data_IF_495712337762
#
_entry.id   IF_495712337762
#
_cell.length_a   1.000
_cell.length_b   1.000
_cell.length_c   1.000
_cell.angle_alpha   90.00
_cell.angle_beta   90.00
_cell.angle_gamma   90.00
#
_symmetry.space_group_name_H-M   'P 1'
#
loop_
_entity.id
_entity.type
_entity.pdbx_description
1 polymer ?
#
# COMPACT_ATOMS: atom_id res chain seq x y z
N UNK A 1 21.99 -7.51 0.71
CA UNK A 1 21.05 -6.92 -0.09
C UNK A 1 20.26 -5.98 0.95
N UNK A 2 19.77 -5.00 1.09
CA UNK A 2 19.48 -4.50 2.08
C UNK A 2 17.66 -4.40 1.43
N UNK A 3 17.02 -4.24 3.16
CA UNK A 3 15.50 -4.16 2.90
C UNK A 3 14.73 -3.64 2.04
N UNK A 4 15.25 -2.67 1.17
CA UNK A 4 14.50 -1.84 0.19
C UNK A 4 14.82 -2.37 -1.12
N UNK A 5 15.61 -3.60 -1.30
CA UNK A 5 16.30 -4.29 -2.62
C UNK A 5 15.70 -5.43 -2.90
N UNK A 6 15.19 -6.00 -1.82
CA UNK A 6 14.73 -7.51 -1.99
C UNK A 6 13.29 -6.98 -2.69
N UNK A 7 13.20 -8.57 -3.83
CA UNK A 7 12.39 -8.78 -4.78
C UNK A 7 12.16 -9.37 -5.14
N UNK A 8 11.09 -10.40 -4.98
CA UNK A 8 10.29 -11.52 -5.58
C UNK A 8 9.88 -11.33 -6.64
N UNK A 9 9.54 -12.41 -7.70
CA UNK A 9 8.22 -12.68 -8.25
C UNK A 9 6.94 -12.52 -7.61
N UNK A 10 6.24 -11.83 -8.59
CA UNK A 10 4.86 -11.56 -8.01
C UNK A 10 3.75 -13.03 -7.60
N UNK A 11 4.08 -14.12 -8.60
CA UNK A 11 3.43 -15.08 -8.44
C UNK A 11 3.36 -15.60 -6.95
N UNK A 12 4.54 -15.67 -6.43
CA UNK A 12 5.06 -16.18 -4.89
C UNK A 12 3.88 -14.82 -3.60
N UNK A 13 3.23 -13.92 -4.35
CA UNK A 13 1.85 -13.15 -3.48
C UNK A 13 0.91 -14.26 -3.17
N UNK A 14 0.82 -15.20 -4.41
CA UNK A 14 -0.56 -15.68 -4.95
C UNK A 14 -0.71 -16.65 -3.75
N UNK A 15 0.39 -17.20 -2.84
CA UNK A 15 0.81 -18.08 -2.13
C UNK A 15 0.09 -18.17 -0.89
N UNK A 16 -0.96 -17.02 -0.38
CA UNK A 16 -1.41 -15.97 0.74
C UNK A 16 -2.82 -16.60 0.94
N UNK A 17 -3.33 -16.06 2.43
CA UNK A 17 -4.70 -16.10 2.42
C UNK A 17 -5.43 -15.47 1.62
N UNK A 18 -6.50 -15.79 1.27
CA UNK A 18 -7.48 -14.57 0.03
C UNK A 18 -8.10 -13.42 1.06
N UNK A 19 -7.98 -13.59 2.11
CA UNK A 19 -8.82 -12.28 2.74
C UNK A 19 -7.60 -11.45 3.58
N UNK A 20 -6.19 -11.80 3.20
CA UNK A 20 -5.49 -10.90 3.79
C UNK A 20 -4.18 -10.36 2.55
N UNK A 21 -4.87 -10.43 1.73
CA UNK A 21 -3.78 -10.14 -0.23
C UNK A 21 -4.01 -8.72 -0.12
N UNK A 22 -2.81 -8.19 0.28
CA UNK A 22 -2.74 -6.65 -0.26
C UNK A 22 -2.78 -6.37 -1.99
N UNK A 23 -3.42 -5.24 -2.07
CA UNK A 23 -3.36 -5.06 -3.66
C UNK A 23 -2.19 -4.80 -4.45
N UNK A 24 -1.16 -5.25 -3.88
CA UNK A 24 0.29 -4.74 -4.41
C UNK A 24 0.41 -5.60 -5.97
N UNK A 25 -0.08 -6.62 -5.95
CA UNK A 25 0.56 -7.46 -7.16
C UNK A 25 -0.95 -7.93 -8.30
N UNK A 26 -2.15 -7.27 -7.11
CA UNK A 26 -3.15 -7.62 -8.26
C UNK A 26 -3.35 -6.92 -9.03
N UNK A 27 -2.40 -6.00 -10.46
CA UNK A 27 -2.36 -5.24 -11.42
C UNK A 27 -1.62 -5.03 -12.26
N UNK A 28 -1.02 -6.80 -12.46
CA UNK A 28 0.04 -6.89 -13.02
C UNK A 28 1.80 -6.67 -12.84
N UNK A 29 1.85 -6.42 -11.45
CA UNK A 29 3.11 -6.42 -11.29
C UNK A 29 4.15 -7.51 -11.14
N UNK A 30 5.13 -7.53 -12.05
CA UNK A 30 5.92 -9.27 -11.71
C UNK A 30 6.76 -9.20 -10.99
N UNK A 31 7.21 -8.35 -10.07
CA UNK A 31 7.81 -8.57 -8.77
C UNK A 31 7.39 -7.47 -7.81
N UNK A 32 7.62 -7.66 -6.04
CA UNK A 32 7.42 -7.09 -5.24
C UNK A 32 8.03 -6.91 -4.09
N UNK A 33 8.28 -6.32 -3.09
CA UNK A 33 9.08 -6.79 -2.12
C UNK A 33 8.76 -7.89 -0.77
N UNK A 34 9.04 -8.21 -0.67
CA UNK A 34 8.36 -9.27 0.48
C UNK A 34 8.25 -8.72 2.06
N UNK A 35 9.17 -7.83 2.34
CA UNK A 35 9.01 -7.29 4.31
C UNK A 35 7.65 -6.21 3.64
N UNK A 36 7.85 -4.98 2.86
CA UNK A 36 6.60 -4.24 2.36
C UNK A 36 5.10 -4.93 2.38
N UNK A 37 5.45 -6.21 1.77
CA UNK A 37 4.04 -6.83 1.06
C UNK A 37 3.41 -7.41 2.30
N UNK A 38 4.65 -7.93 3.23
CA UNK A 38 4.14 -8.71 4.81
C UNK A 38 3.22 -7.46 5.99
N UNK A 39 3.83 -6.01 6.00
CA UNK A 39 3.38 -5.21 6.36
C UNK A 39 1.75 -5.05 5.78
N UNK A 40 1.80 -5.11 4.41
CA UNK A 40 0.54 -4.95 3.72
C UNK A 40 -0.29 -5.95 3.94
N UNK A 41 -0.12 -6.93 3.85
CA UNK A 41 -0.84 -8.28 4.59
C UNK A 41 -1.51 -8.23 6.31
N UNK A 42 -0.46 -7.69 7.13
CA UNK A 42 -0.92 -7.86 8.54
C UNK A 42 -1.98 -6.07 8.20
N UNK A 43 -1.51 -5.38 8.05
CA UNK A 43 -2.87 -3.86 7.53
C UNK A 43 -3.70 -4.74 7.21
N UNK A 44 -4.18 -5.37 6.70
CA UNK A 44 -4.84 -6.27 5.97
C UNK A 44 -6.41 -6.81 6.77
N UNK A 45 -5.06 -7.41 7.91
CA UNK A 45 -5.72 -8.86 9.01
C UNK A 45 -6.38 -7.50 9.76
N UNK A 46 -5.63 -6.58 10.31
CA UNK A 46 -6.08 -5.60 11.21
C UNK A 46 -7.33 -4.98 10.54
N UNK A 47 -7.15 -4.66 9.36
CA UNK A 47 -8.26 -3.98 9.19
C UNK A 47 -9.50 -4.87 9.33
N UNK A 48 -9.83 -6.03 8.21
CA UNK A 48 -11.13 -6.99 8.69
C UNK A 48 -11.27 -7.29 10.37
N UNK A 49 -9.77 -7.23 11.46
CA UNK A 49 -10.51 -7.14 12.34
C UNK A 49 -10.81 -6.02 13.62
N UNK A 50 -10.43 -4.45 12.89
CA UNK A 50 -10.08 -3.51 13.87
C UNK A 50 -10.90 -2.19 12.76
N UNK A 51 -10.88 -2.59 11.85
CA UNK A 51 -11.12 -0.83 11.39
C UNK A 51 -12.38 -0.37 11.58
N UNK A 52 -13.60 -0.95 12.10
CA UNK A 52 -15.10 -0.65 12.48
C UNK A 52 -14.65 -0.24 13.99
N UNK A 53 -13.43 0.10 14.55
CA UNK A 53 -13.27 0.42 15.51
C UNK A 53 -12.81 2.03 15.70
N UNK A 54 -12.55 2.50 14.36
CA UNK A 54 -11.89 3.52 14.77
C UNK A 54 -12.75 4.76 14.56
N UNK A 55 -13.98 4.71 14.76
CA UNK A 55 -15.07 6.06 15.50
C UNK A 55 -14.87 5.65 17.20
N UNK A 56 -14.32 4.49 17.97
CA UNK A 56 -13.93 4.67 19.04
C UNK A 56 -12.82 4.57 19.26
N UNK A 57 -11.30 4.33 19.05
CA UNK A 57 -9.98 4.38 18.93
C UNK A 57 -9.36 5.55 17.65
N UNK A 58 -9.72 6.64 16.97
CA UNK A 58 -9.64 7.34 15.93
C UNK A 58 -8.06 6.64 15.59
N UNK A 59 -6.91 6.66 16.44
CA UNK A 59 -5.87 6.54 16.01
C UNK A 59 -5.60 5.47 15.29
N UNK A 60 -6.34 4.36 15.20
CA UNK A 60 -6.31 3.15 14.08
C UNK A 60 -6.41 3.36 12.98
N UNK A 61 -7.20 4.82 12.41
CA UNK A 61 -7.34 4.97 11.27
C UNK A 61 -6.01 5.55 10.29
N UNK A 62 -5.37 6.35 10.75
CA UNK A 62 -4.03 6.37 10.11
C UNK A 62 -2.80 5.25 10.26
N UNK A 63 -3.14 4.52 11.29
CA UNK A 63 -1.59 3.19 11.50
C UNK A 63 -2.56 2.22 10.30
N UNK A 64 -4.00 2.19 10.05
CA UNK A 64 -4.31 1.15 8.85
C UNK A 64 -3.77 1.40 7.77
N UNK A 65 -4.25 2.57 7.36
CA UNK A 65 -3.76 3.37 6.14
C UNK A 65 -2.87 3.51 5.43
N UNK A 66 -1.84 3.89 6.70
CA UNK A 66 -0.31 3.86 6.81
C UNK A 66 0.33 2.44 6.20
N UNK A 67 -0.54 1.50 7.07
CA UNK A 67 -0.03 -0.01 6.45
C UNK A 67 -0.41 -1.13 5.50
N UNK A 68 -1.29 -0.17 5.13
CA UNK A 68 -2.42 -0.78 3.96
C UNK A 68 -2.67 0.12 2.67
N UNK A 69 -1.55 1.58 2.46
CA UNK A 69 -1.50 2.21 1.85
C UNK A 69 -0.79 1.72 0.39
N UNK A 70 -1.06 1.97 -0.73
CA UNK A 70 -0.78 1.75 -2.08
C UNK A 70 0.24 2.14 -2.54
N UNK A 71 0.54 3.22 -1.99
CA UNK A 71 1.85 4.04 -2.61
C UNK A 71 3.13 2.83 -1.51
N UNK A 72 3.59 1.92 -1.71
CA UNK A 72 4.34 0.86 -0.89
C UNK A 72 5.77 1.70 -0.57
N UNK A 73 5.97 3.04 -1.10
CA UNK A 73 7.34 3.56 -0.46
C UNK A 73 6.83 4.82 0.61
N UNK A 74 5.50 5.26 0.72
CA UNK A 74 4.61 5.72 1.67
C UNK A 74 4.13 4.61 3.05
N UNK A 75 4.57 3.22 2.51
CA UNK A 75 3.83 2.41 3.93
C UNK A 75 4.73 2.23 4.52
N UNK A 76 4.47 1.86 6.00
CA UNK A 76 5.11 1.73 7.39
C UNK A 76 6.43 0.10 7.25
N UNK A 77 7.13 0.41 7.39
CA UNK A 77 8.12 -0.64 8.02
C UNK A 77 7.38 -0.88 9.43
N UNK A 78 7.62 -2.52 9.48
CA UNK A 78 6.88 -3.55 10.81
C UNK A 78 7.58 -2.37 11.91
N UNK A 79 8.45 -1.58 12.28
CA UNK A 79 9.44 -0.89 12.80
C UNK A 79 8.66 0.05 13.30
N UNK A 80 8.14 0.39 12.34
CA UNK A 80 7.25 2.13 12.42
C UNK A 80 6.17 1.91 12.43
N UNK A 81 5.47 0.83 12.39
CA UNK A 81 3.73 0.62 12.42
C UNK A 81 4.02 0.38 13.89
N UNK A 82 5.45 -0.76 14.16
CA UNK A 82 4.62 -0.89 15.98
C UNK A 82 5.26 0.18 17.07
N UNK A 83 6.22 1.33 16.48
CA UNK A 83 6.45 2.58 17.42
C UNK A 83 5.30 3.44 17.02
N UNK A 84 4.39 3.45 15.91
CA UNK A 84 3.94 4.55 15.92
C UNK A 84 1.99 4.22 16.74
N UNK A 85 2.22 2.80 16.69
CA UNK A 85 0.64 1.93 17.46
C UNK A 85 1.53 2.27 19.25
N UNK A 86 2.89 2.18 19.93
CA UNK A 86 3.17 2.04 21.02
C UNK A 86 2.96 3.76 21.70
N UNK A 87 3.63 4.90 20.32
CA UNK A 87 3.71 6.13 20.54
C UNK A 87 2.43 6.91 20.19
N UNK A 88 1.68 6.71 19.53
CA UNK A 88 0.25 7.17 19.02
C UNK A 88 -1.00 6.84 19.48
N UNK A 89 -0.89 5.48 19.05
CA UNK A 89 -2.68 4.33 19.28
C UNK A 89 -2.58 4.51 20.96
N UNK A 90 -1.50 3.77 21.78
CA UNK A 90 -1.77 3.18 22.72
C UNK A 90 -2.31 4.17 23.46
N UNK A 91 -1.76 5.70 23.83
CA UNK A 91 -1.37 6.51 24.91
C UNK A 91 -2.98 7.10 24.66
N UNK A 92 -2.69 7.35 23.24
CA UNK A 92 -4.31 8.23 23.00
C UNK A 92 -6.03 7.36 23.25
N UNK A 93 -6.02 6.06 23.32
CA UNK A 93 -6.54 5.36 23.63
C UNK A 93 -7.35 5.44 25.08
N UNK A 94 -8.50 5.78 25.37
CA UNK A 94 -8.97 5.72 26.55
C UNK A 94 -8.64 3.99 27.52
N UNK A 95 -8.35 4.22 28.63
CA UNK A 95 -8.51 2.35 28.99
C UNK A 95 -9.83 1.72 29.07
N UNK A 96 -10.80 2.57 29.56
CA UNK A 96 -11.96 2.25 29.46
C UNK A 96 -12.63 1.46 28.20
N UNK A 97 -12.15 2.22 27.47
CA UNK A 97 -12.58 1.25 25.61
C UNK A 97 -11.60 0.14 25.59
N UNK A 98 -10.30 -0.04 25.86
CA UNK A 98 -9.48 -1.43 26.13
C UNK A 98 -10.24 -2.22 26.77
N UNK A 99 -10.98 -1.94 27.99
CA UNK A 99 -11.66 -2.96 28.84
C UNK A 99 -13.03 -2.86 28.36
N UNK A 100 -13.54 -2.67 27.37
CA UNK A 100 -15.04 -2.76 27.11
C UNK A 100 -15.18 -3.89 26.06
N UNK A 101 -15.71 -4.60 25.89
CA UNK A 101 -16.79 -5.64 25.63
C UNK A 101 -16.85 -4.93 24.02
N UNK A 102 -16.68 -5.51 22.92
CA UNK A 102 -17.22 -5.21 21.86
C UNK A 102 -17.98 -5.87 21.26
N UNK A 103 -19.01 -5.79 21.08
CA UNK A 103 -19.80 -6.51 20.06
C UNK A 103 -19.31 -7.00 19.15
N UNK A 104 -19.82 -8.10 18.57
CA UNK A 104 -19.42 -8.65 17.21
C UNK A 104 -20.27 -8.33 15.85
N UNK A 105 -20.00 -7.64 15.63
CA UNK A 105 -20.89 -6.21 14.90
C UNK A 105 -20.78 -7.36 13.07
N UNK A 106 -22.60 -7.86 13.03
CA UNK A 106 -22.80 -8.29 11.75
C UNK A 106 -22.11 -8.10 10.62
N UNK A 107 -22.13 -6.48 10.53
CA UNK A 107 -21.25 -6.33 9.13
C UNK A 107 -20.04 -6.20 8.98
N UNK A 108 -19.18 -7.62 9.31
CA UNK A 108 -17.88 -8.08 9.10
C UNK A 108 -16.96 -7.79 8.22
N UNK A 109 -18.03 -8.20 6.57
CA UNK A 109 -17.13 -8.32 5.69
C UNK A 109 -16.90 -7.02 4.92
N UNK A 110 -16.55 -5.59 4.69
CA UNK A 110 -16.67 -4.59 3.94
C UNK A 110 -14.98 -4.52 3.46
N UNK A 111 -14.67 -4.48 2.74
CA UNK A 111 -13.66 -5.10 2.32
C UNK A 111 -12.49 -3.56 2.71
N UNK A 112 -11.12 -3.70 3.08
CA UNK A 112 -10.12 -2.77 3.86
C UNK A 112 -10.34 -1.22 2.90
N UNK A 113 -10.17 -1.61 1.46
CA UNK A 113 -9.87 -0.50 0.30
C UNK A 113 -11.61 0.03 -0.53
N UNK A 114 -12.73 -0.66 0.63
CA UNK A 114 -13.82 0.35 0.33
C UNK A 114 -14.19 0.92 1.59
N UNK A 115 -14.01 0.29 2.90
CA UNK A 115 -14.25 1.03 4.14
C UNK A 115 -13.80 2.57 4.28
N UNK A 116 -14.73 3.57 4.62
CA UNK A 116 -14.10 4.82 5.46
C UNK A 116 -13.77 4.80 6.42
N UNK A 117 -12.33 4.63 7.05
CA UNK A 117 -11.91 4.57 8.14
C UNK A 117 -12.04 5.87 9.28
N UNK A 118 -12.04 7.37 8.39
CA UNK A 118 -12.18 8.43 8.44
C UNK A 118 -13.39 8.68 8.72
N UNK A 119 -14.81 8.02 8.34
CA UNK A 119 -16.22 8.24 8.65
C UNK A 119 -16.86 8.82 9.98
N UNK A 120 -16.78 9.37 10.15
CA UNK A 120 -17.69 10.12 11.70
C UNK A 120 -16.28 10.66 13.05
N UNK A 121 -15.33 10.70 12.18
CA UNK A 121 -13.98 10.60 12.79
C UNK A 121 -14.35 12.76 13.09
N UNK A 122 -13.68 13.25 14.18
CA UNK A 122 -13.53 14.99 14.68
C UNK A 122 -12.85 15.58 13.32
N UNK A 123 -13.45 16.45 12.77
CA UNK A 123 -12.84 17.18 11.76
C UNK A 123 -11.53 17.89 12.18
N UNK A 124 -11.25 18.47 12.94
CA UNK A 124 -9.98 18.74 13.34
C UNK A 124 -8.96 17.94 14.04
N UNK A 125 -9.27 16.61 13.93
CA UNK A 125 -8.62 15.32 13.71
C UNK A 125 -7.91 15.05 12.76
N UNK A 126 -9.15 14.51 11.37
CA UNK A 126 -8.88 14.10 9.91
C UNK A 126 -8.09 15.32 9.72
N UNK A 127 -7.94 16.62 9.73
CA UNK A 127 -7.28 17.91 9.23
C UNK A 127 -5.62 17.56 9.74
N UNK A 128 -5.40 16.98 11.00
CA UNK A 128 -3.91 16.75 11.93
C UNK A 128 -3.62 16.21 11.30
N UNK A 129 -3.92 14.96 10.95
CA UNK A 129 -3.71 13.36 10.36
C UNK A 129 -4.10 12.66 8.84
N UNK A 130 -4.41 14.20 8.08
CA UNK A 130 -4.82 13.92 7.12
C UNK A 130 -3.34 13.37 5.85
N UNK A 131 -2.41 13.76 6.31
CA UNK A 131 -1.05 13.49 5.53
C UNK A 131 -0.88 12.04 5.76
N UNK A 132 -1.68 11.18 6.29
CA UNK A 132 -1.95 9.61 6.76
C UNK A 132 -2.95 8.72 5.97
N UNK A 133 -3.87 9.70 5.71
CA UNK A 133 -5.23 9.00 4.90
C UNK A 133 -4.38 8.52 3.52
N UNK A 134 -5.78 7.36 3.00
CA UNK A 134 -5.00 6.91 1.48
C UNK A 134 -6.39 7.41 1.17
N UNK A 135 -6.00 7.74 -0.23
CA UNK A 135 -6.64 8.19 -1.06
C UNK A 135 -7.63 6.92 -1.51
N UNK A 136 -9.26 7.31 -1.68
CA UNK A 136 -10.12 6.28 -2.42
C UNK A 136 -9.63 5.45 -3.51
N UNK A 137 -9.43 4.62 -4.16
CA UNK A 137 -9.11 3.73 -5.30
C UNK A 137 -9.83 4.38 -6.65
N UNK A 138 -9.01 4.94 -7.68
CA UNK A 138 -9.49 5.66 -8.64
C UNK A 138 -10.49 4.20 -9.18
N UNK A 139 -11.11 4.71 -10.27
CA UNK A 139 -11.99 3.84 -11.36
C UNK A 139 -11.22 3.34 -12.14
N UNK A 140 -10.01 3.85 -12.65
CA UNK A 140 -9.58 2.84 -13.57
C UNK A 140 -8.01 1.57 -13.32
N UNK A 141 -7.66 2.30 -12.03
CA UNK A 141 -7.15 1.40 -11.09
C UNK A 141 -8.33 0.02 -10.85
N UNK A 142 -9.34 0.47 -10.30
CA UNK A 142 -10.47 -1.13 -9.82
C UNK A 142 -11.03 -1.88 -11.33
N UNK A 143 -10.89 -1.06 -12.76
CA UNK A 143 -10.92 -1.55 -13.71
C UNK A 143 -9.81 -2.85 -13.91
N UNK A 144 -8.33 -1.75 -13.80
CA UNK A 144 -6.93 -2.79 -14.11
C UNK A 144 -6.98 -3.82 -13.16
N UNK A 145 -7.58 -3.21 -11.84
CA UNK A 145 -7.54 -4.86 -10.60
C UNK A 145 -8.32 -6.21 -11.53
N UNK A 146 -9.52 -5.44 -11.94
CA UNK A 146 -10.74 -6.38 -12.92
C UNK A 146 -10.38 -7.35 -13.73
N UNK A 147 -9.66 -6.79 -14.78
CA UNK A 147 -9.40 -7.35 -15.95
C UNK A 147 -8.07 -8.52 -15.35
N UNK A 148 -7.09 -8.15 -14.60
CA UNK A 148 -6.13 -8.65 -14.11
C UNK A 148 -6.13 -9.66 -13.67
N UNK A 149 -7.51 -10.40 -12.81
CA UNK A 149 -8.36 -11.18 -12.82
C UNK A 149 -8.00 -12.47 -14.29
N UNK A 150 -8.07 -12.55 -15.27
CA UNK A 150 -8.10 -13.04 -16.24
C UNK A 150 -6.31 -13.21 -16.54
N UNK A 151 -5.44 -14.46 -16.42
CA UNK A 151 -4.51 -15.00 -16.46
C UNK A 151 -3.40 -14.45 -17.56
N UNK A 152 -4.15 -14.10 -18.72
CA UNK A 152 -3.40 -13.52 -19.98
C UNK A 152 -3.60 -12.08 -19.88
N UNK A 153 -4.44 -11.62 -19.14
CA UNK A 153 -4.18 -10.01 -18.92
C UNK A 153 -3.21 -9.94 -18.24
N UNK A 154 -3.05 -10.49 -17.12
CA UNK A 154 -2.07 -10.22 -15.93
C UNK A 154 -0.62 -10.47 -16.42
N UNK A 155 -0.53 -11.52 -17.18
CA UNK A 155 0.85 -11.86 -18.09
C UNK A 155 1.21 -10.72 -18.65
N UNK A 156 0.09 -10.00 -19.54
CA UNK A 156 0.39 -9.22 -20.50
C UNK A 156 0.95 -8.20 -19.98
N UNK A 157 0.47 -7.54 -19.15
CA UNK A 157 0.39 -6.67 -18.08
C UNK A 157 1.89 -6.14 -17.24
N UNK A 158 2.01 -7.78 -17.08
CA UNK A 158 3.26 -8.17 -16.36
C UNK A 158 4.44 -8.24 -17.08
N UNK A 159 4.74 -8.41 -18.43
CA UNK A 159 5.43 -8.23 -19.53
C UNK A 159 5.54 -6.72 -19.87
N UNK A 160 4.78 -6.49 -19.94
CA UNK A 160 4.78 -4.90 -20.36
C UNK A 160 5.39 -4.14 -19.41
N UNK A 161 5.14 -4.29 -18.28
CA UNK A 161 5.79 -3.48 -16.71
C UNK A 161 7.18 -3.81 -16.83
N UNK A 162 7.69 -5.10 -16.80
CA UNK A 162 9.00 -5.75 -16.91
C UNK A 162 9.86 -5.22 -18.03
N UNK A 163 9.46 -4.92 -19.31
CA UNK A 163 10.09 -4.24 -20.19
C UNK A 163 10.26 -2.46 -20.14
N UNK A 164 8.97 -2.19 -19.88
CA UNK A 164 8.89 -0.64 -19.53
C UNK A 164 10.67 -0.44 -17.91
N UNK A 165 10.51 -1.04 -17.19
CA UNK A 165 11.64 -1.15 -16.55
C UNK A 165 12.81 -1.79 -16.86
N UNK A 166 13.08 -2.15 -17.86
CA UNK A 166 14.40 -2.48 -18.51
C UNK A 166 14.74 -1.60 -19.47
N UNK A 167 14.09 -1.10 -20.52
CA UNK A 167 14.10 0.53 -21.18
C UNK A 167 14.59 1.66 -19.87
N UNK A 168 13.96 1.64 -18.67
CA UNK A 168 14.47 2.57 -17.92
C UNK A 168 15.26 2.55 -17.33
N UNK A 169 15.60 1.42 -16.96
CA UNK A 169 16.93 0.86 -16.04
C UNK A 169 18.25 1.08 -17.23
N UNK A 170 18.06 0.32 -18.52
CA UNK A 170 19.18 0.37 -19.18
C UNK A 170 19.02 1.28 -20.28
N UNK A 171 18.02 2.06 -21.10
CA UNK A 171 18.16 2.92 -22.22
C UNK A 171 18.02 4.34 -22.18
N UNK A 172 17.31 4.58 -20.74
CA UNK A 172 17.34 6.08 -20.36
C UNK A 172 18.60 6.87 -20.41
N UNK A 173 19.75 6.11 -19.69
CA UNK A 173 20.86 6.67 -18.83
C UNK A 173 21.64 6.63 -20.57
N UNK A 174 21.42 5.86 -21.02
CA UNK A 174 22.38 5.77 -23.02
C UNK A 174 21.78 6.88 -23.54
N UNK A 175 20.55 6.90 -23.13
CA UNK A 175 19.90 8.23 -24.40
C UNK A 175 20.58 9.88 -23.56
N UNK A 176 20.53 9.71 -22.76
CA UNK A 176 20.68 11.01 -21.59
C UNK A 176 22.53 11.50 -21.97
N UNK A 177 23.23 9.90 -21.69
CA UNK A 177 24.64 9.99 -22.24
C UNK A 177 24.99 11.00 -23.63
N UNK A 178 24.18 9.90 -24.72
CA UNK A 178 23.84 10.23 -25.92
C UNK A 178 23.96 11.78 -26.26
N UNK A 179 22.48 12.36 -25.23
CA UNK A 179 22.63 13.77 -25.61
C UNK A 179 23.13 14.58 -25.05
N UNK A 180 24.10 14.01 -24.16
CA UNK A 180 25.04 15.15 -23.79
C UNK A 180 26.17 15.18 -24.45
N UNK A 181 26.49 14.52 -24.94
CA UNK A 181 27.68 13.83 -25.71
C UNK A 181 27.26 14.69 -27.05
N UNK A 182 26.42 14.37 -27.68
CA UNK A 182 25.98 15.54 -29.14
C UNK A 182 26.02 16.96 -29.13
N UNK A 183 25.15 17.31 -27.31
CA UNK A 183 25.44 18.76 -26.90
C UNK A 183 26.85 19.29 -26.77
N UNK A 184 27.77 18.65 -26.56
CA UNK A 184 28.98 18.84 -26.11
C UNK A 184 29.97 19.25 -27.53
N UNK A 185 29.59 18.16 -28.15
CA UNK A 185 29.73 18.28 -29.77
C UNK A 185 29.51 19.38 -30.35
N UNK A 186 28.57 20.13 -29.88
CA UNK A 186 27.71 21.18 -30.96
C UNK A 186 28.53 22.76 -29.93
N UNK A 187 29.11 22.29 -28.90
CA UNK A 187 29.50 23.77 -27.98
C UNK A 187 31.03 23.95 -28.84
N UNK A 188 32.03 23.39 -29.72
CA UNK A 188 32.92 23.29 -30.13
C UNK A 188 33.46 23.72 -31.48
N UNK A 189 32.06 24.29 -32.29
CA UNK A 189 32.19 25.21 -33.35
C UNK A 189 31.96 26.52 -33.47
#
# INVERSE_FOLDING_TARGET
MSLDECRLPSHVSFNTLYDQIPADTLQGEFDFNPFVFDVGMLGVLFCNEFQRLTPTAPMLAPLLDRMTTRDTERRFKASEALQFFEDEVLPKTPKHILSHWIPLSENWHVPYDTYDRWAGLDPDFVNKWAAFREPPVPFYLRALRYMCEYPWVFDTVSYIRRIARFIRVHMTPFFDLLSQSLKANCKGR
#
